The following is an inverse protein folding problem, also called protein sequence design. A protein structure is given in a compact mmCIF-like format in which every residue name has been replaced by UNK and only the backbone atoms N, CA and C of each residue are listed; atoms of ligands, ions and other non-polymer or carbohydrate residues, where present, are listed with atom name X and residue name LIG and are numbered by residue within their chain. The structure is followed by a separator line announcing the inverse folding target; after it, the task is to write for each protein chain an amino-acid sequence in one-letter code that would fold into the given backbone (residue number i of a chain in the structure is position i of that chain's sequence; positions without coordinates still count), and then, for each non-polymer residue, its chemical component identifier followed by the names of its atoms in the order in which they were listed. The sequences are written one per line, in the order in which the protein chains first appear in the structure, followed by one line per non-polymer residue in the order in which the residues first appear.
data_IF_710209101480
#
_entry.id   IF_710209101480
#
_cell.length_a   1.000
_cell.length_b   1.000
_cell.length_c   1.000
_cell.angle_alpha   90.00
_cell.angle_beta   90.00
_cell.angle_gamma   90.00
#
_symmetry.space_group_name_H-M   'P 1'
#
loop_
_entity.id
_entity.type
_entity.pdbx_description
1 polymer ?
#
# COMPACT_ATOMS: atom_id res chain seq x y z
N UNK A 1 16.93 -0.47 0.49
CA UNK A 1 16.92 -1.53 1.63
C UNK A 1 16.15 -1.31 2.48
N UNK A 2 14.95 -2.05 2.40
CA UNK A 2 13.79 -2.31 3.51
C UNK A 2 13.98 -1.99 4.63
N UNK A 3 14.16 -0.51 5.23
CA UNK A 3 14.58 -0.52 6.99
C UNK A 3 13.11 -0.99 7.38
N UNK A 4 13.19 -2.54 8.09
CA UNK A 4 12.75 -3.18 8.91
C UNK A 4 12.11 -2.14 10.05
N UNK A 5 10.85 -1.76 10.02
CA UNK A 5 10.76 -0.50 11.39
C UNK A 5 10.50 -1.63 12.65
N UNK A 6 11.91 -1.75 13.45
CA UNK A 6 11.93 -2.84 14.06
C UNK A 6 11.79 -2.07 15.29
N UNK A 7 10.23 -1.82 15.79
CA UNK A 7 10.00 -1.22 17.22
C UNK A 7 11.15 -1.84 18.21
N UNK A 8 11.44 -0.57 18.90
CA UNK A 8 12.35 -1.09 20.29
C UNK A 8 11.00 -1.46 21.63
N UNK A 9 11.99 -2.18 22.06
CA UNK A 9 10.97 -2.56 23.08
C UNK A 9 10.29 -1.87 24.16
N UNK A 10 10.93 -0.38 24.34
CA UNK A 10 10.29 0.53 24.90
C UNK A 10 8.87 1.17 24.16
N UNK A 11 9.54 1.47 23.32
CA UNK A 11 8.12 1.74 21.83
C UNK A 11 7.04 0.95 22.34
N UNK A 12 7.09 -0.42 22.05
CA UNK A 12 5.74 -1.32 22.26
C UNK A 12 5.26 -0.99 23.51
N UNK A 13 5.96 -0.73 24.54
CA UNK A 13 5.23 -0.82 26.15
C UNK A 13 4.68 0.74 26.19
N UNK A 14 5.37 1.71 25.83
CA UNK A 14 4.48 2.98 25.69
C UNK A 14 3.47 3.15 25.21
N UNK A 15 3.73 2.27 23.97
CA UNK A 15 1.98 2.66 23.18
C UNK A 15 1.07 1.49 23.51
N UNK A 16 1.57 0.25 24.30
CA UNK A 16 0.51 -0.12 25.09
C UNK A 16 0.00 0.40 26.10
N UNK A 17 0.83 0.75 26.68
CA UNK A 17 0.58 1.86 28.17
C UNK A 17 -0.84 2.79 27.85
N UNK A 18 -0.42 3.00 26.94
CA UNK A 18 -1.85 4.65 26.30
C UNK A 18 -3.03 3.60 25.28
N UNK A 19 -3.32 2.43 25.57
CA UNK A 19 -4.28 1.73 25.40
C UNK A 19 -5.11 2.17 26.41
N UNK A 20 -6.74 1.84 26.29
CA UNK A 20 -7.48 1.66 27.08
C UNK A 20 -7.47 0.98 28.10
N UNK A 21 -7.98 0.97 28.83
CA UNK A 21 -8.36 -0.14 30.32
C UNK A 21 -8.72 -1.00 30.08
N UNK A 22 -10.01 -0.86 28.91
CA UNK A 22 -10.50 -2.18 28.99
C UNK A 22 -10.80 -1.94 27.29
N UNK A 23 -10.05 -2.65 26.45
CA UNK A 23 -10.26 -3.15 25.19
C UNK A 23 -10.88 -4.50 24.56
N UNK A 24 -11.72 -4.38 24.18
CA UNK A 24 -12.43 -6.00 24.13
C UNK A 24 -11.75 -6.78 23.29
N UNK A 25 -11.55 -8.22 23.29
CA UNK A 25 -10.68 -8.79 22.80
C UNK A 25 -11.16 -8.55 21.29
N UNK A 26 -12.84 -8.62 20.83
CA UNK A 26 -12.76 -8.37 19.76
C UNK A 26 -12.16 -6.67 19.21
N UNK A 27 -12.30 -5.94 19.97
CA UNK A 27 -11.69 -4.64 19.03
C UNK A 27 -10.56 -4.24 18.68
N UNK A 28 -9.60 -5.70 19.60
CA UNK A 28 -7.95 -6.04 19.42
C UNK A 28 -7.76 -6.61 18.33
N UNK A 29 -8.86 -7.49 18.11
CA UNK A 29 -8.56 -8.44 16.90
C UNK A 29 -8.58 -7.07 15.76
N UNK A 30 -9.71 -6.57 15.69
CA UNK A 30 -9.81 -5.69 14.48
C UNK A 30 -8.93 -4.73 14.28
N UNK A 31 -8.57 -4.23 15.46
CA UNK A 31 -7.22 -3.77 15.24
C UNK A 31 -6.00 -4.25 14.32
N UNK A 32 -5.32 -5.58 14.94
CA UNK A 32 -4.51 -6.22 14.46
C UNK A 32 -4.83 -6.72 13.09
N UNK A 33 -5.93 -6.56 12.27
CA UNK A 33 -6.18 -7.24 11.29
C UNK A 33 -6.10 -5.79 10.12
N UNK A 34 -6.86 -5.05 10.91
CA UNK A 34 -6.65 -4.17 10.00
C UNK A 34 -4.69 -3.37 10.25
N UNK A 35 -4.10 -3.69 10.81
CA UNK A 35 -2.71 -3.45 10.92
C UNK A 35 -2.02 -4.56 9.70
N UNK A 36 -2.61 -5.33 9.82
CA UNK A 36 -1.99 -6.71 9.02
C UNK A 36 -2.57 -6.19 7.39
N UNK A 37 -3.57 -5.98 6.99
CA UNK A 37 -4.20 -5.21 5.82
C UNK A 37 -3.43 -4.31 5.02
N UNK A 38 -3.48 -3.41 6.14
CA UNK A 38 -2.50 -2.39 5.61
C UNK A 38 -0.97 -2.92 5.16
N UNK A 39 -0.26 -3.32 5.67
CA UNK A 39 0.87 -4.01 5.83
C UNK A 39 1.16 -4.65 4.88
N UNK A 40 -0.28 -5.73 4.47
CA UNK A 40 0.06 -6.33 3.11
C UNK A 40 -0.09 -5.51 1.87
N UNK A 41 -1.06 -4.35 2.10
CA UNK A 41 -1.38 -3.62 0.73
C UNK A 41 -0.05 -2.62 0.68
N UNK A 42 0.76 -2.29 1.82
CA UNK A 42 2.47 -1.64 1.48
C UNK A 42 3.39 -2.75 0.46
N UNK A 43 3.31 -3.57 0.98
CA UNK A 43 4.07 -4.74 -0.01
C UNK A 43 3.40 -4.90 -1.21
N UNK A 44 2.32 -5.39 -1.43
CA UNK A 44 1.86 -4.82 -2.66
C UNK A 44 1.57 -3.84 -3.74
N UNK A 45 2.10 -2.42 -3.10
CA UNK A 45 2.42 -1.14 -3.50
C UNK A 45 3.41 -1.11 -4.23
N UNK A 46 3.75 -1.50 -5.60
CA UNK A 46 4.80 -1.28 -6.61
C UNK A 46 5.19 0.49 -6.35
N UNK A 47 5.86 0.92 -6.32
CA UNK A 47 6.63 2.13 -6.34
C UNK A 47 7.09 2.26 -8.01
N UNK A 48 6.62 2.76 -8.54
CA UNK A 48 6.74 3.20 -10.15
C UNK A 48 6.86 4.58 -10.13
N UNK A 49 8.45 4.98 -10.90
CA UNK A 49 8.66 6.32 -11.14
C UNK A 49 7.95 7.30 -11.72
N UNK A 50 7.64 8.41 -11.64
CA UNK A 50 6.98 9.24 -12.79
C UNK A 50 7.39 8.72 -14.38
N UNK A 51 8.80 8.80 -14.83
CA UNK A 51 9.24 8.62 -15.76
C UNK A 51 8.59 7.25 -16.38
N UNK A 52 8.56 5.90 -15.66
CA UNK A 52 7.33 4.65 -16.07
C UNK A 52 6.22 5.10 -16.35
N UNK A 53 5.66 6.01 -15.86
CA UNK A 53 4.36 6.17 -15.53
C UNK A 53 4.05 7.14 -16.71
N UNK A 54 4.53 7.84 -17.05
CA UNK A 54 4.79 8.85 -18.32
C UNK A 54 5.03 8.30 -19.59
N UNK A 55 5.94 7.01 -19.49
CA UNK A 55 6.21 6.22 -20.73
C UNK A 55 4.79 5.30 -20.77
N UNK A 56 4.42 4.31 -20.25
CA UNK A 56 3.27 3.68 -20.08
C UNK A 56 1.70 4.49 -20.61
N UNK A 57 1.88 5.51 -20.24
CA UNK A 57 0.69 6.27 -20.53
C UNK A 57 1.00 6.63 -21.84
N UNK A 58 1.89 7.07 -22.47
CA UNK A 58 2.57 7.26 -24.15
C UNK A 58 2.33 6.01 -24.49
N UNK A 59 2.73 4.99 -24.51
CA UNK A 59 2.38 3.62 -25.09
C UNK A 59 1.47 3.36 -25.00
N UNK A 60 0.12 3.43 -24.17
CA UNK A 60 -1.23 3.33 -24.27
C UNK A 60 -1.74 3.88 -24.96
N UNK A 61 -1.51 5.32 -25.13
CA UNK A 61 -1.96 6.42 -25.74
C UNK A 61 -1.86 5.84 -27.67
N UNK A 62 -0.20 5.46 -27.94
CA UNK A 62 -0.26 5.49 -29.10
C UNK A 62 -1.23 3.70 -29.79
N UNK A 63 -1.34 2.77 -28.76
CA UNK A 63 -1.71 1.92 -29.18
C UNK A 63 -3.13 2.21 -28.96
N UNK A 64 -4.07 2.88 -28.50
CA UNK A 64 -5.37 3.53 -28.72
C UNK A 64 -5.70 4.07 -30.07
N UNK A 65 -4.48 4.75 -30.40
CA UNK A 65 -4.70 5.64 -31.95
C UNK A 65 -4.49 4.57 -33.08
N UNK A 66 -3.55 3.50 -32.70
CA UNK A 66 -3.49 3.08 -34.01
C UNK A 66 -4.89 1.76 -33.81
N UNK A 67 -5.60 1.43 -32.97
CA UNK A 67 -6.40 0.57 -33.42
C UNK A 67 -7.95 1.35 -33.20
N UNK A 68 -7.58 2.65 -33.60
CA UNK A 68 -8.74 3.63 -34.29
C UNK A 68 -8.66 3.87 -35.83
N UNK A 69 -7.26 3.61 -35.90
CA UNK A 69 -6.90 4.05 -37.10
C UNK A 69 -7.01 2.71 -38.15
N UNK A 70 -6.88 1.57 -37.46
CA UNK A 70 -7.36 0.05 -38.07
C UNK A 70 -8.80 0.04 -38.11
N UNK A 71 -9.98 0.33 -37.51
CA UNK A 71 -11.25 0.70 -37.62
C UNK A 71 -11.63 1.43 -38.19
N UNK A 72 -11.20 2.37 -39.30
CA UNK A 72 -11.49 3.34 -39.88
C UNK A 72 -10.99 3.31 -41.43
N UNK A 73 -10.49 1.89 -41.94
CA UNK A 73 -9.79 1.71 -43.30
C UNK A 73 -10.25 0.64 -43.48
#
# INVERSE_FOLDING_TARGET
MDEELLLDKNQVIDSLSQLPDKVSSEELIERILFIKFIQQRLLETKHVSHAQVMQELNELKQQKLAESAKQNG
#
